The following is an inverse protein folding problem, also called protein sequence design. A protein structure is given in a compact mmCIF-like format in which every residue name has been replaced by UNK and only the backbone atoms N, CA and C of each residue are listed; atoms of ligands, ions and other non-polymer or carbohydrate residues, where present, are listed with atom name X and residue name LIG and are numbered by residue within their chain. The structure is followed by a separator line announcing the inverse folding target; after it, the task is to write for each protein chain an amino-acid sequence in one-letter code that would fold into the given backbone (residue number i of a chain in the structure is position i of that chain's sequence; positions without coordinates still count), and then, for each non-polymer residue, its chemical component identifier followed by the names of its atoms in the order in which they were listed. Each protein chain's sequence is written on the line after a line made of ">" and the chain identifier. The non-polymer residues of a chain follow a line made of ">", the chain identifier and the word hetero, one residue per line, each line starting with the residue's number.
data_IF_643862734560
#
_entry.id   IF_643862734560
#
_cell.length_a   1.000
_cell.length_b   1.000
_cell.length_c   1.000
_cell.angle_alpha   90.00
_cell.angle_beta   90.00
_cell.angle_gamma   90.00
#
_symmetry.space_group_name_H-M   'P 1'
#
loop_
_entity.id
_entity.type
_entity.pdbx_description
1 polymer ?
#
# COMPACT_ATOMS: atom_id res chain seq x y z
N UNK A 1 -10.23 31.66 -12.34
CA UNK A 1 -9.43 30.77 -11.57
C UNK A 1 -10.48 29.81 -11.05
N UNK A 2 -10.42 28.39 -10.74
CA UNK A 2 -11.39 27.61 -10.24
C UNK A 2 -11.52 27.54 -8.66
N UNK A 3 -12.55 27.93 -7.88
CA UNK A 3 -12.32 27.75 -6.77
C UNK A 3 -12.20 26.59 -5.99
N UNK A 4 -10.93 25.87 -5.75
CA UNK A 4 -11.59 24.77 -4.97
C UNK A 4 -12.14 24.58 -3.88
N UNK A 5 -12.63 25.44 -2.99
CA UNK A 5 -13.50 25.21 -1.66
C UNK A 5 -14.62 26.10 -1.55
N UNK A 6 -14.52 26.13 -3.40
CA UNK A 6 -16.44 26.60 -3.21
C UNK A 6 -17.57 25.14 -2.81
N UNK A 7 -17.98 25.27 -2.14
CA UNK A 7 -19.47 23.81 -1.43
C UNK A 7 -19.69 23.39 -2.67
N UNK A 8 -20.06 23.57 -3.79
CA UNK A 8 -20.35 22.69 -4.54
C UNK A 8 -19.26 22.06 -5.42
N UNK A 9 -18.12 22.45 -5.32
CA UNK A 9 -16.76 22.15 -6.09
C UNK A 9 -16.34 20.81 -4.97
N UNK A 10 -16.62 21.18 -4.10
CA UNK A 10 -16.41 20.17 -2.74
C UNK A 10 -17.12 19.16 -2.79
N UNK A 11 -18.76 19.23 -3.28
CA UNK A 11 -19.03 18.09 -2.63
C UNK A 11 -18.81 17.09 -4.02
N UNK A 12 -18.85 17.72 -5.43
CA UNK A 12 -18.42 16.79 -6.62
C UNK A 12 -16.98 15.88 -6.00
N UNK A 13 -16.04 16.92 -5.83
CA UNK A 13 -14.53 15.81 -5.64
C UNK A 13 -14.75 14.83 -4.25
N UNK A 14 -15.67 15.15 -3.24
CA UNK A 14 -15.76 14.43 -2.50
C UNK A 14 -16.42 12.62 -3.19
N UNK A 15 -17.58 13.18 -3.79
CA UNK A 15 -18.35 12.07 -4.21
C UNK A 15 -17.30 11.07 -5.56
N UNK A 16 -16.62 12.06 -6.18
CA UNK A 16 -15.48 11.59 -7.21
C UNK A 16 -14.36 10.94 -6.66
N UNK A 17 -13.83 11.11 -5.47
CA UNK A 17 -13.06 10.41 -4.33
C UNK A 17 -13.57 9.21 -4.01
N UNK A 18 -15.15 9.27 -3.56
CA UNK A 18 -15.77 7.93 -3.09
C UNK A 18 -16.17 6.73 -4.13
N UNK A 19 -16.21 7.30 -5.55
CA UNK A 19 -16.52 6.09 -6.87
C UNK A 19 -15.09 5.69 -6.71
N UNK A 20 -13.77 6.43 -6.61
CA UNK A 20 -12.23 6.20 -7.12
C UNK A 20 -11.97 5.20 -6.07
N UNK A 21 -12.58 5.14 -4.67
CA UNK A 21 -12.65 4.83 -3.92
C UNK A 21 -13.02 2.77 -3.95
N UNK A 22 -14.29 2.93 -4.23
CA UNK A 22 -15.57 2.04 -4.25
C UNK A 22 -14.68 1.23 -5.67
N UNK A 23 -14.15 1.88 -6.88
CA UNK A 23 -13.53 1.10 -7.85
C UNK A 23 -12.51 0.32 -7.38
N UNK A 24 -11.45 0.99 -6.49
CA UNK A 24 -10.35 0.97 -6.20
C UNK A 24 -10.40 -0.69 -5.14
N UNK A 25 -11.59 -0.54 -4.46
CA UNK A 25 -12.40 -2.13 -3.29
C UNK A 25 -12.53 -2.96 -4.52
N UNK A 26 -13.10 -2.43 -5.81
CA UNK A 26 -13.65 -3.51 -6.52
C UNK A 26 -12.17 -4.29 -7.06
N UNK A 27 -10.96 -3.55 -7.45
CA UNK A 27 -10.18 -4.08 -8.55
C UNK A 27 -9.55 -5.53 -7.00
N UNK A 28 -9.13 -4.83 -5.72
CA UNK A 28 -9.08 -5.24 -4.69
C UNK A 28 -9.45 -7.02 -4.10
N UNK A 29 -10.99 -6.37 -4.39
CA UNK A 29 -11.86 -8.01 -4.21
C UNK A 29 -11.81 -8.98 -5.01
N UNK A 30 -11.50 -8.31 -6.58
CA UNK A 30 -11.32 -9.41 -7.67
C UNK A 30 -9.74 -9.81 -7.74
N UNK A 31 -8.48 -8.96 -7.10
CA UNK A 31 -7.43 -9.83 -6.66
C UNK A 31 -7.25 -10.92 -5.47
N UNK A 32 -7.92 -10.09 -4.39
CA UNK A 32 -8.23 -11.68 -3.30
C UNK A 32 -8.98 -12.20 -3.76
N UNK A 33 -10.00 -11.83 -4.40
CA UNK A 33 -10.58 -13.72 -4.60
C UNK A 33 -9.76 -14.64 -6.02
N UNK A 34 -8.91 -14.21 -6.84
CA UNK A 34 -8.08 -15.02 -7.69
C UNK A 34 -7.00 -15.62 -7.14
N UNK A 35 -6.54 -14.62 -5.51
CA UNK A 35 -5.44 -15.63 -4.84
C UNK A 35 -5.85 -16.45 -4.04
N UNK A 36 -6.60 -16.82 -3.47
CA UNK A 36 -7.38 -17.44 -2.31
C UNK A 36 -6.66 -18.72 -2.80
N UNK A 37 -6.64 -19.66 -3.73
CA UNK A 37 -6.36 -20.54 -3.91
C UNK A 37 -5.11 -20.89 -3.22
N UNK A 38 -4.24 -19.80 -3.20
CA UNK A 38 -2.55 -19.97 -2.67
C UNK A 38 -2.61 -19.92 -1.52
N UNK A 39 -4.03 -19.15 -0.62
CA UNK A 39 -3.75 -18.43 0.17
C UNK A 39 -4.21 -20.19 1.51
N UNK A 40 -5.00 -20.73 0.73
CA UNK A 40 -5.84 -22.19 1.05
C UNK A 40 -4.42 -23.42 0.80
N UNK A 41 -3.70 -23.48 0.15
CA UNK A 41 -2.34 -24.67 -0.14
C UNK A 41 -1.46 -24.32 1.18
N UNK A 42 -1.44 -22.47 1.37
CA UNK A 42 -1.12 -22.34 3.09
C UNK A 42 -1.72 -22.69 4.05
N UNK A 43 -2.80 -22.58 4.63
CA UNK A 43 -3.57 -23.37 4.87
C UNK A 43 -3.17 -24.68 5.43
N UNK A 44 -3.24 -24.87 4.25
CA UNK A 44 -2.80 -26.89 4.41
C UNK A 44 -1.50 -26.90 4.36
N UNK A 45 -0.86 -26.59 4.97
CA UNK A 45 0.58 -26.56 5.71
C UNK A 45 1.50 -27.15 4.30
N UNK A 46 1.19 -26.48 3.28
CA UNK A 46 2.28 -27.20 1.78
C UNK A 46 3.75 -26.44 2.10
N UNK A 47 3.32 -25.55 2.49
CA UNK A 47 4.66 -24.73 2.59
C UNK A 47 5.25 -24.71 4.04
N UNK A 48 6.21 -24.28 4.48
CA UNK A 48 6.56 -24.24 5.93
C UNK A 48 6.52 -22.87 6.14
N UNK A 49 6.82 -22.56 7.40
CA UNK A 49 6.15 -21.09 8.21
C UNK A 49 7.56 -20.09 7.95
N UNK A 50 7.63 -19.30 7.19
CA UNK A 50 8.14 -17.76 6.81
C UNK A 50 8.03 -16.84 7.65
N UNK A 51 8.84 -15.73 8.15
CA UNK A 51 8.47 -14.51 8.64
C UNK A 51 7.74 -13.79 7.45
N UNK A 52 8.40 -14.11 6.44
CA UNK A 52 7.94 -13.12 5.18
C UNK A 52 6.30 -12.90 5.19
N UNK A 53 5.47 -13.95 5.52
CA UNK A 53 4.23 -14.60 5.35
C UNK A 53 3.26 -13.66 6.16
N UNK A 54 3.63 -13.32 7.65
CA UNK A 54 3.11 -12.47 8.27
C UNK A 54 3.03 -10.79 7.71
N UNK A 55 3.79 -10.65 6.90
CA UNK A 55 3.60 -9.28 6.32
C UNK A 55 3.05 -9.51 5.39
N UNK A 56 2.55 -10.81 4.13
CA UNK A 56 2.07 -10.78 3.58
C UNK A 56 0.69 -11.08 3.49
N UNK A 57 0.18 -12.21 4.49
CA UNK A 57 -0.97 -12.12 5.20
C UNK A 57 -1.74 -10.73 6.01
N UNK A 58 -1.05 -10.41 6.82
CA UNK A 58 -1.45 -8.93 7.12
C UNK A 58 -1.60 -7.79 6.33
N UNK A 59 -0.81 -6.90 5.42
CA UNK A 59 -0.81 -6.28 4.30
C UNK A 59 -2.17 -6.95 3.74
N UNK A 60 -2.43 -8.08 3.16
CA UNK A 60 -3.54 -8.73 2.24
C UNK A 60 -5.13 -8.26 3.21
N UNK A 61 -5.08 -9.08 4.59
CA UNK A 61 -6.21 -8.63 5.40
C UNK A 61 -7.12 -7.73 6.27
N UNK A 62 -5.48 -6.87 6.53
CA UNK A 62 -5.13 -5.54 6.96
C UNK A 62 -6.42 -4.63 5.88
N UNK A 63 -5.66 -4.96 4.73
CA UNK A 63 -6.77 -3.56 3.50
C UNK A 63 -7.40 -4.16 3.31
N UNK A 64 -8.43 -5.21 3.24
CA UNK A 64 -9.27 -6.01 3.55
C UNK A 64 -10.33 -4.91 3.93
N UNK A 65 -10.10 -5.75 5.42
CA UNK A 65 -10.67 -4.84 6.74
C UNK A 65 -10.77 -3.26 6.62
N UNK A 66 -9.88 -2.18 6.11
CA UNK A 66 -9.52 -1.34 5.91
C UNK A 66 -10.69 -0.79 4.87
N UNK A 67 -10.87 -1.10 3.65
CA UNK A 67 -11.79 -1.14 2.39
C UNK A 67 -13.06 -1.23 2.76
N UNK A 68 -13.59 -2.59 3.71
CA UNK A 68 -15.07 -2.90 4.86
C UNK A 68 -15.15 -1.54 5.12
N UNK A 69 -14.19 -1.12 6.24
CA UNK A 69 -14.56 0.03 7.04
C UNK A 69 -14.67 1.62 6.25
N UNK A 70 -13.27 1.68 4.81
CA UNK A 70 -13.87 2.54 4.28
C UNK A 70 -15.35 3.05 3.81
N UNK A 71 -15.74 1.69 3.17
CA UNK A 71 -16.86 1.41 2.33
C UNK A 71 -18.20 1.91 3.55
N UNK A 72 -18.37 1.40 4.60
CA UNK A 72 -18.65 2.38 5.96
C UNK A 72 -18.83 3.61 6.27
N UNK A 73 -18.23 4.24 5.78
CA UNK A 73 -17.66 5.72 5.98
C UNK A 73 -17.79 6.51 4.93
N UNK A 74 -18.23 5.93 3.87
CA UNK A 74 -18.77 6.55 2.39
C UNK A 74 -20.37 6.08 2.61
N UNK A 75 -20.99 5.62 3.23
CA UNK A 75 -22.55 5.16 3.37
C UNK A 75 -22.90 5.42 4.75
N UNK A 76 -23.00 6.17 5.20
CA UNK A 76 -23.90 6.54 6.63
C UNK A 76 -25.50 6.77 6.52
N UNK A 77 -25.95 6.10 7.41
CA UNK A 77 -27.18 6.09 7.18
C UNK A 77 -27.88 6.51 8.80
N UNK A 78 -27.06 7.71 9.34
CA UNK A 78 -27.26 8.49 10.79
C UNK A 78 -25.91 9.01 11.55
N UNK A 79 -26.39 9.58 12.41
CA UNK A 79 -25.22 9.98 13.52
C UNK A 79 -24.71 8.94 14.18
N UNK A 80 -23.37 8.48 13.41
CA UNK A 80 -22.38 8.00 14.20
C UNK A 80 -20.92 8.47 15.00
N UNK A 81 -20.36 8.11 15.09
CA UNK A 81 -18.53 8.30 15.70
C UNK A 81 -17.70 8.51 14.35
N UNK A 82 -17.90 8.81 13.68
CA UNK A 82 -17.18 9.00 12.39
C UNK A 82 -15.18 9.26 12.71
N UNK A 83 -15.27 10.33 13.87
CA UNK A 83 -13.89 10.21 14.26
C UNK A 83 -12.96 8.60 14.82
N UNK A 84 -14.11 7.94 15.03
CA UNK A 84 -13.69 6.49 15.80
C UNK A 84 -13.61 5.81 14.13
N UNK A 85 -14.36 5.80 13.43
CA UNK A 85 -14.28 4.91 12.15
C UNK A 85 -13.33 5.22 11.47
N UNK A 86 -13.17 6.80 10.81
CA UNK A 86 -11.73 7.22 10.99
C UNK A 86 -10.66 6.73 11.22
N UNK A 87 -10.18 6.73 12.09
CA UNK A 87 -9.56 6.54 12.98
C UNK A 87 -8.85 4.97 13.08
N UNK A 88 -9.86 4.02 12.86
CA UNK A 88 -9.69 2.46 12.58
C UNK A 88 -9.52 1.97 10.78
N UNK A 89 -10.13 3.13 10.56
CA UNK A 89 -9.80 2.82 8.90
C UNK A 89 -8.58 3.07 8.30
N UNK A 90 -7.95 4.53 8.72
CA UNK A 90 -6.32 5.00 8.59
C UNK A 90 -5.52 4.14 9.19
N UNK A 91 -5.73 3.91 10.10
CA UNK A 91 -4.89 2.62 11.49
C UNK A 91 -4.91 1.67 10.16
N UNK A 92 -5.98 1.04 9.70
CA UNK A 92 -6.01 0.09 9.07
C UNK A 92 -5.09 -0.07 7.67
N UNK A 93 -5.30 0.92 7.01
CA UNK A 93 -4.45 1.16 5.81
C UNK A 93 -3.42 1.77 5.81
N UNK A 94 -2.62 1.93 7.24
CA UNK A 94 -1.44 2.58 7.22
C UNK A 94 -0.77 1.09 7.41
N UNK A 95 -1.13 0.63 8.30
CA UNK A 95 -0.69 -0.84 8.71
C UNK A 95 -0.72 -1.79 7.43
N UNK A 96 -1.49 -2.39 6.57
CA UNK A 96 -1.20 -2.91 5.61
C UNK A 96 -0.27 -1.98 4.31
N UNK A 97 -0.19 -0.75 4.61
CA UNK A 97 0.79 -0.36 3.34
C UNK A 97 2.18 -0.30 4.19
N UNK A 98 2.11 0.06 5.36
CA UNK A 98 3.70 -0.67 6.14
C UNK A 98 4.22 -1.67 6.00
N UNK A 99 3.11 -2.97 6.16
CA UNK A 99 3.65 -4.44 5.84
C UNK A 99 3.88 -4.72 4.25
N UNK A 100 3.39 -4.02 3.20
CA UNK A 100 3.54 -3.75 1.69
C UNK A 100 4.70 -3.54 1.48
N UNK A 101 5.26 -2.27 2.24
CA UNK A 101 6.43 -1.76 2.15
C UNK A 101 7.52 -2.51 2.88
N UNK A 102 7.03 -3.78 3.94
CA UNK A 102 7.94 -4.06 4.65
C UNK A 102 8.44 -5.44 3.64
N UNK A 103 7.42 -6.01 2.62
CA UNK A 103 7.54 -6.92 1.86
C UNK A 103 8.83 -6.32 0.44
N UNK A 104 8.45 -5.02 0.44
CA UNK A 104 9.58 -4.57 -0.69
C UNK A 104 11.05 -4.45 -0.06
N UNK A 105 10.67 -4.01 1.29
CA UNK A 105 12.04 -4.23 2.21
C UNK A 105 12.60 -5.46 2.30
N UNK A 106 12.22 -6.45 2.72
CA UNK A 106 12.57 -7.90 2.64
C UNK A 106 13.47 -8.26 1.35
N UNK A 107 12.21 -7.86 0.38
CA UNK A 107 13.17 -8.29 -0.78
C UNK A 107 14.39 -7.77 -1.34
N UNK A 108 14.68 -6.28 -0.91
CA UNK A 108 16.27 -5.63 -0.94
C UNK A 108 17.16 -6.10 -0.40
N UNK A 109 16.97 -6.73 1.31
CA UNK A 109 17.30 -7.95 2.32
C UNK A 109 18.16 -8.67 1.24
N UNK A 110 17.20 -9.46 0.97
CA UNK A 110 17.52 -10.76 -0.25
C UNK A 110 18.54 -10.33 -1.64
N UNK A 111 18.41 -9.62 -1.91
CA UNK A 111 19.06 -8.93 -3.05
C UNK A 111 20.29 -8.82 -2.83
N UNK A 112 20.44 -7.57 -1.56
CA UNK A 112 21.95 -6.87 -1.02
C UNK A 112 22.68 -8.01 -0.55
N UNK A 113 22.47 -9.25 -0.59
CA UNK A 113 23.00 -10.58 0.08
C UNK A 113 23.52 -9.94 1.49
N UNK A 114 22.52 -9.50 2.39
CA UNK A 114 22.61 -8.93 3.62
C UNK A 114 23.47 -8.18 3.89
N UNK A 115 23.84 -7.11 3.30
CA UNK A 115 24.81 -6.38 3.34
C UNK A 115 24.23 -5.24 4.69
N UNK A 116 24.74 -5.23 6.30
CA UNK A 116 24.88 -4.55 7.27
C UNK A 116 24.32 -3.31 6.67
N UNK A 117 25.29 -2.43 6.23
CA UNK A 117 24.90 -1.21 6.10
C UNK A 117 23.23 -0.53 4.89
N UNK A 118 23.06 -1.67 4.22
CA UNK A 118 21.65 -1.60 3.53
C UNK A 118 20.78 -1.57 4.50
N UNK A 119 21.33 -2.51 5.41
CA UNK A 119 20.06 -3.37 5.80
C UNK A 119 19.98 -1.74 7.06
N UNK A 120 21.09 -1.42 8.06
CA UNK A 120 20.81 -0.44 8.60
C UNK A 120 20.23 0.63 8.16
N UNK A 121 20.62 1.15 7.15
CA UNK A 121 19.96 2.53 6.56
C UNK A 121 18.34 2.81 6.54
N UNK A 122 17.86 1.67 5.88
CA UNK A 122 16.75 1.26 5.21
C UNK A 122 16.02 0.75 6.53
N UNK A 123 16.21 -0.04 7.56
CA UNK A 123 15.86 -0.46 8.56
C UNK A 123 15.18 0.92 9.68
N UNK A 124 16.33 2.02 9.39
CA UNK A 124 15.95 3.26 10.71
C UNK A 124 15.28 4.09 9.84
N UNK A 125 15.46 4.32 8.29
CA UNK A 125 13.95 4.73 7.57
C UNK A 125 12.77 3.92 7.97
N UNK A 126 12.70 2.81 7.76
CA UNK A 126 11.34 1.90 8.10
C UNK A 126 10.45 2.22 9.37
N UNK A 127 11.77 2.17 10.41
CA UNK A 127 11.03 3.03 11.64
C UNK A 127 10.61 4.47 11.94
N UNK A 128 11.06 4.90 10.64
CA UNK A 128 10.56 6.74 10.56
C UNK A 128 9.55 6.78 9.84
N UNK A 129 9.10 5.51 8.90
CA UNK A 129 7.95 5.58 8.27
C UNK A 129 6.72 4.64 9.08
N UNK A 130 6.69 3.77 9.48
CA UNK A 130 5.96 3.53 11.00
C UNK A 130 5.94 4.72 12.38
N UNK A 131 7.00 5.50 12.75
CA UNK A 131 6.53 6.67 13.63
C UNK A 131 5.57 7.53 12.79
N UNK A 132 5.74 8.16 11.21
CA UNK A 132 5.24 9.21 10.88
C UNK A 132 3.97 8.56 10.51
N UNK A 133 3.34 6.60 10.28
CA UNK A 133 2.22 6.56 10.07
C UNK A 133 1.46 6.70 11.15
N UNK A 134 1.85 6.56 12.23
CA UNK A 134 0.98 6.48 13.68
C UNK A 134 0.81 7.42 14.42
N UNK A 135 2.00 8.64 13.81
CA UNK A 135 1.51 9.68 14.65
C UNK A 135 0.08 10.40 13.71
N UNK A 136 0.32 10.12 12.14
CA UNK A 136 -0.84 10.70 11.24
C UNK A 136 -1.96 9.87 12.07
N UNK A 137 -2.10 9.01 12.24
CA UNK A 137 -3.23 8.03 12.47
C UNK A 137 -4.29 8.60 13.83
N UNK A 138 -3.16 8.82 14.75
CA UNK A 138 -3.51 9.80 16.07
C UNK A 138 -4.11 11.00 15.83
N UNK A 139 -3.67 12.26 14.52
CA UNK A 139 -4.00 13.38 14.39
C UNK A 139 -4.91 13.28 13.61
N UNK A 140 -5.18 12.35 13.08
CA UNK A 140 -6.43 12.61 11.70
C UNK A 140 -7.98 12.51 12.21
N UNK A 141 -8.43 13.75 12.00
CA UNK A 141 -9.86 14.40 11.87
C UNK A 141 -11.16 13.90 11.35
N UNK A 142 -12.30 13.35 11.87
CA UNK A 142 -13.81 12.63 10.79
C UNK A 142 -14.31 13.58 10.96
N UNK A 143 -15.04 14.50 10.66
CA UNK A 143 -16.48 14.95 10.69
C UNK A 143 -17.92 14.64 9.82
N UNK A 144 -18.58 14.57 10.90
CA UNK A 144 -20.08 14.21 9.86
C UNK A 144 -20.71 15.15 9.01
N UNK A 145 -20.67 14.86 7.89
CA UNK A 145 -21.44 15.74 6.57
C UNK A 145 -22.75 14.99 6.53
N UNK A 146 -23.68 15.49 7.31
CA UNK A 146 -25.16 15.26 6.64
C UNK A 146 -25.75 15.78 5.54
N UNK A 147 -25.83 16.72 4.89
CA UNK A 147 -25.46 16.72 3.47
C UNK A 147 -25.02 15.99 2.39
N UNK A 148 -24.43 15.36 3.02
CA UNK A 148 -23.29 14.17 1.81
C UNK A 148 -23.83 12.41 2.40
N UNK A 149 -24.54 12.69 3.58
CA UNK A 149 -24.56 11.48 4.02
C UNK A 149 -23.56 10.39 4.40
N UNK A 150 -21.90 11.22 4.59
CA UNK A 150 -20.70 10.46 4.40
C UNK A 150 -20.06 11.41 6.02
N UNK A 151 -18.99 10.32 6.38
CA UNK A 151 -17.80 11.17 7.45
C UNK A 151 -16.69 11.63 6.49
N UNK A 152 -16.56 12.97 6.30
CA UNK A 152 -15.67 13.73 5.83
C UNK A 152 -14.42 13.81 6.50
N UNK A 153 -13.11 13.51 5.56
CA UNK A 153 -11.70 13.46 6.54
C UNK A 153 -11.18 15.29 6.54
N UNK A 154 -10.85 15.87 7.65
CA UNK A 154 -10.55 16.88 7.64
C UNK A 154 -9.19 17.22 8.00
N UNK A 155 -8.00 18.16 7.53
CA UNK A 155 -7.09 18.42 7.87
C UNK A 155 -6.15 17.12 7.51
N UNK A 156 -6.22 16.83 5.89
CA UNK A 156 -5.38 16.08 5.32
C UNK A 156 -3.62 16.50 5.27
N UNK A 157 -3.72 17.77 5.45
CA UNK A 157 -2.49 18.39 5.25
C UNK A 157 -1.14 17.57 6.15
N UNK A 158 -1.25 16.96 7.44
CA UNK A 158 -0.85 15.84 8.44
C UNK A 158 -0.23 15.01 7.34
N UNK A 159 -1.23 14.45 6.37
CA UNK A 159 -1.01 13.37 6.09
C UNK A 159 0.25 13.58 4.95
N UNK A 160 1.18 14.86 4.60
CA UNK A 160 2.30 15.12 3.76
C UNK A 160 3.68 14.42 4.40
N UNK A 161 4.02 14.65 5.54
CA UNK A 161 5.01 14.03 5.80
C UNK A 161 5.16 12.60 5.52
N UNK A 162 3.71 12.08 6.31
CA UNK A 162 4.16 10.51 6.17
C UNK A 162 3.85 9.72 5.01
N UNK A 163 3.08 10.88 3.37
CA UNK A 163 3.01 10.16 2.57
C UNK A 163 4.58 9.94 1.38
N UNK A 164 5.60 11.00 2.08
CA UNK A 164 6.54 11.21 1.46
C UNK A 164 8.18 10.34 2.25
N UNK A 165 7.39 10.55 3.42
CA UNK A 165 8.52 9.35 3.72
C UNK A 165 8.57 8.11 3.16
N UNK A 166 7.09 7.16 2.99
CA UNK A 166 6.80 6.49 2.48
C UNK A 166 6.99 6.51 1.03
N UNK A 167 6.62 7.06 0.41
CA UNK A 167 7.25 7.29 -0.85
C UNK A 167 8.62 7.12 -1.04
N UNK A 168 9.23 8.29 -0.33
CA UNK A 168 11.14 8.09 -0.56
C UNK A 168 11.63 7.02 0.15
N UNK A 169 11.02 5.88 0.93
CA UNK A 169 11.34 4.74 1.01
C UNK A 169 11.46 3.16 0.11
N UNK A 170 10.07 3.38 -0.45
CA UNK A 170 9.39 2.36 -1.06
C UNK A 170 10.63 3.56 -2.63
N UNK A 171 11.09 4.36 -2.93
CA UNK A 171 11.87 4.79 -3.99
C UNK A 171 13.53 4.47 -3.85
N UNK A 172 13.28 4.61 -2.98
CA UNK A 172 15.03 4.01 -2.36
C UNK A 172 15.06 2.56 -2.32
N UNK A 173 14.04 1.70 -1.80
CA UNK A 173 14.33 0.29 -1.74
C UNK A 173 14.23 -0.12 -3.55
N UNK A 174 13.94 0.60 -4.79
CA UNK A 174 13.37 0.53 -5.55
C UNK A 174 15.12 0.88 -6.45
N UNK A 175 15.43 1.93 -6.57
CA UNK A 175 17.03 2.63 -6.20
C UNK A 175 17.73 1.24 -5.83
N UNK A 176 17.87 0.70 -5.17
CA UNK A 176 19.01 -0.62 -4.49
C UNK A 176 18.80 -1.69 -5.08
N UNK A 177 17.48 -1.69 -5.71
CA UNK A 177 16.99 -3.47 -6.26
C UNK A 177 17.29 -3.12 -7.80
N UNK A 178 17.32 -2.06 -8.33
CA UNK A 178 18.37 -1.61 -9.49
C UNK A 178 19.11 -1.22 -9.61
N UNK A 179 20.18 -0.80 -8.43
CA UNK A 179 21.74 -0.62 -8.61
C UNK A 179 22.19 -1.95 -8.69
N UNK A 180 21.92 -3.36 -7.60
CA UNK A 180 22.02 -4.66 -7.48
C UNK A 180 22.06 -5.06 -8.71
N UNK A 181 20.47 -5.53 -9.51
CA UNK A 181 20.44 -5.65 -10.63
C UNK A 181 21.26 -5.91 -11.80
N UNK A 182 21.54 -3.80 -11.92
CA UNK A 182 22.76 -3.50 -13.13
C UNK A 182 23.99 -4.25 -12.86
N UNK A 183 24.29 -4.70 -11.65
CA UNK A 183 25.60 -5.05 -11.30
C UNK A 183 25.75 -6.64 -11.46
N UNK A 184 24.52 -7.46 -11.04
CA UNK A 184 24.35 -8.94 -11.81
C UNK A 184 23.96 -9.45 -13.30
N UNK A 185 24.41 -8.62 -13.97
CA UNK A 185 24.00 -8.79 -15.45
C UNK A 185 24.73 -9.69 -16.10
N UNK A 186 24.25 -11.08 -16.21
CA UNK A 186 24.87 -12.33 -16.83
C UNK A 186 24.22 -13.46 -16.30
N UNK A 187 23.95 -13.46 -15.23
CA UNK A 187 23.56 -14.58 -14.45
C UNK A 187 21.86 -14.99 -15.68
N UNK A 188 21.48 -16.43 -15.57
CA UNK A 188 19.93 -16.82 -15.70
C UNK A 188 19.23 -16.35 -14.62
N UNK A 189 19.25 -16.39 -13.37
CA UNK A 189 18.62 -15.48 -12.45
C UNK A 189 17.85 -14.11 -12.73
N UNK A 190 19.17 -13.21 -13.54
CA UNK A 190 18.22 -11.70 -13.51
C UNK A 190 17.51 -11.33 -14.73
N UNK A 191 17.00 -12.32 -16.07
CA UNK A 191 16.03 -11.91 -16.40
C UNK A 191 15.04 -12.36 -15.52
N UNK A 192 14.66 -13.46 -14.25
CA UNK A 192 13.41 -13.37 -13.46
C UNK A 192 13.46 -12.47 -12.88
N UNK A 193 14.57 -12.02 -12.01
CA UNK A 193 14.46 -11.09 -11.07
C UNK A 193 14.09 -9.19 -11.66
N UNK A 194 14.81 -9.18 -13.04
CA UNK A 194 14.35 -7.97 -13.86
C UNK A 194 13.01 -8.33 -14.35
N UNK A 195 12.25 -9.07 -14.73
CA UNK A 195 11.59 -9.30 -15.04
C UNK A 195 10.33 -8.71 -14.37
N UNK A 196 10.04 -9.72 -13.32
CA UNK A 196 9.35 -10.05 -12.09
C UNK A 196 9.02 -8.89 -11.02
N UNK A 197 10.49 -8.47 -10.66
CA UNK A 197 10.61 -7.69 -9.80
C UNK A 197 10.55 -6.06 -10.10
N UNK A 198 11.15 -5.66 -10.59
CA UNK A 198 11.09 -4.12 -10.71
C UNK A 198 10.17 -3.58 -11.81
N UNK A 199 9.43 -4.28 -12.79
CA UNK A 199 8.00 -3.66 -12.78
C UNK A 199 7.50 -3.80 -12.03
N UNK A 200 6.68 -4.36 -10.99
CA UNK A 200 6.02 -4.17 -9.98
C UNK A 200 6.79 -2.75 -9.01
N UNK A 201 7.59 -2.39 -8.98
CA UNK A 201 8.01 -1.30 -7.92
C UNK A 201 7.98 -0.27 -8.86
N UNK A 202 8.52 -0.26 -10.33
CA UNK A 202 7.85 1.01 -11.14
C UNK A 202 6.24 1.56 -11.01
N UNK A 203 5.40 0.26 -11.16
CA UNK A 203 3.99 0.42 -11.22
C UNK A 203 3.96 1.20 -9.51
N UNK A 204 4.38 0.66 -8.29
CA UNK A 204 3.96 1.33 -7.51
C UNK A 204 4.18 2.77 -7.45
N UNK A 205 5.96 3.13 -7.58
CA UNK A 205 6.30 4.34 -7.64
C UNK A 205 5.05 5.50 -8.46
N UNK A 206 5.05 5.06 -9.60
CA UNK A 206 4.08 5.27 -10.81
C UNK A 206 2.48 5.48 -9.82
N UNK A 207 2.11 4.83 -9.28
CA UNK A 207 0.66 4.87 -8.57
C UNK A 207 0.84 6.27 -7.17
N UNK A 208 2.38 6.09 -6.84
CA UNK A 208 2.43 7.13 -5.42
C UNK A 208 2.73 8.58 -6.41
N UNK A 209 3.02 8.43 -7.41
CA UNK A 209 3.28 10.03 -8.26
C UNK A 209 2.25 11.29 -8.12
N UNK A 210 0.93 10.51 -8.45
CA UNK A 210 -0.15 11.83 -9.06
C UNK A 210 -0.87 12.23 -7.38
N UNK A 211 -0.92 11.07 -6.15
CA UNK A 211 -0.97 11.35 -4.82
C UNK A 211 -0.28 12.65 -4.20
N UNK A 212 1.10 12.10 -4.52
CA UNK A 212 2.12 13.22 -3.82
C UNK A 212 1.98 14.70 -4.98
N UNK A 213 1.54 14.56 -5.65
CA UNK A 213 1.34 16.11 -6.88
C UNK A 213 -0.03 16.73 -6.07
N UNK A 214 -0.81 15.82 -6.31
CA UNK A 214 -2.14 16.55 -5.28
C UNK A 214 -1.85 17.08 -4.15
N UNK A 215 -1.23 16.02 -3.58
CA UNK A 215 -0.76 16.74 -2.11
C UNK A 215 0.20 18.04 -1.43
N UNK A 216 1.02 17.97 -2.51
CA UNK A 216 1.59 19.39 -3.07
C UNK A 216 0.65 20.40 -3.35
N UNK A 217 0.01 19.99 -4.50
CA UNK A 217 -0.90 21.38 -4.71
C UNK A 217 -2.11 21.89 -3.52
N UNK A 218 -2.61 20.65 -2.76
CA UNK A 218 -3.13 21.00 -1.31
C UNK A 218 -4.75 21.65 -1.54
N UNK A 219 -5.59 21.13 -3.10
CA UNK A 219 -6.86 21.93 -3.56
C UNK A 219 -7.82 22.18 -2.55
N UNK A 220 -8.03 20.93 -1.66
CA UNK A 220 -9.02 20.59 -0.54
C UNK A 220 -8.94 19.10 -0.32
N UNK A 221 -9.27 18.83 0.80
CA UNK A 221 -9.32 17.49 1.88
C UNK A 221 -9.21 15.99 0.82
N UNK A 222 -10.81 16.41 -0.16
CA UNK A 222 -10.51 15.15 -0.86
C UNK A 222 -9.91 15.06 -2.24
N UNK A 223 -9.50 16.04 -3.25
CA UNK A 223 -8.22 16.04 -3.81
C UNK A 223 -6.91 15.30 -3.14
N UNK A 224 -6.67 16.13 -1.85
CA UNK A 224 -5.41 15.38 -1.46
C UNK A 224 -5.40 14.03 -0.85
N UNK A 225 -6.62 13.43 -1.16
CA UNK A 225 -6.64 11.82 -0.28
C UNK A 225 -7.39 10.57 -1.95
N UNK A 226 -7.72 11.44 -2.70
CA UNK A 226 -8.72 10.59 -3.78
C UNK A 226 -7.93 9.39 -4.06
N UNK A 227 -6.74 10.16 -4.93
CA UNK A 227 -5.64 8.96 -5.31
C UNK A 227 -4.63 7.93 -4.23
N UNK A 228 -4.87 8.38 -2.80
CA UNK A 228 -4.26 7.67 -2.01
C UNK A 228 -4.73 6.26 -1.50
N UNK A 229 -5.93 5.98 -1.44
CA UNK A 229 -6.63 4.70 -1.80
C UNK A 229 -6.10 3.84 -2.93
N UNK A 230 -6.18 4.11 -4.17
CA UNK A 230 -5.68 3.68 -5.35
C UNK A 230 -3.71 3.27 -5.02
N UNK A 231 -3.41 3.96 -4.74
CA UNK A 231 -1.87 4.12 -4.70
C UNK A 231 -1.94 2.76 -3.71
N UNK A 232 -1.83 2.54 -2.47
CA UNK A 232 -2.37 1.86 -1.39
C UNK A 232 -2.62 0.44 -1.97
N UNK A 233 -3.54 0.37 -2.45
CA UNK A 233 -3.93 -0.86 -2.95
C UNK A 233 -3.60 -1.55 -4.33
N UNK A 234 -2.19 -0.50 -4.91
CA UNK A 234 -1.52 -0.73 -6.05
C UNK A 234 -0.36 -1.46 -5.47
N UNK A 235 0.36 -0.62 -3.93
CA UNK A 235 1.72 -1.03 -3.59
C UNK A 235 1.48 -2.89 -2.98
N UNK A 236 -0.12 -3.14 -1.90
CA UNK A 236 -0.28 -4.34 -1.80
C UNK A 236 -0.49 -5.17 -2.38
N UNK A 237 -1.08 -4.80 -3.72
CA UNK A 237 -1.14 -6.26 -4.49
C UNK A 237 -0.03 -6.44 -5.76
N UNK A 238 0.92 -5.70 -5.78
CA UNK A 238 2.27 -5.72 -6.51
C UNK A 238 3.25 -6.64 -5.51
N UNK A 239 3.37 -5.76 -4.33
CA UNK A 239 4.13 -6.54 -2.93
C UNK A 239 3.73 -7.97 -2.88
N UNK A 240 2.54 -8.42 -2.73
CA UNK A 240 1.93 -9.53 -2.80
C UNK A 240 1.97 -10.33 -3.68
N UNK A 241 1.88 -9.79 -4.97
CA UNK A 241 2.04 -10.97 -6.27
C UNK A 241 3.60 -11.08 -6.63
N UNK A 242 4.22 -10.29 -6.27
CA UNK A 242 6.03 -10.45 -6.09
C UNK A 242 6.00 -11.21 -5.42
N UNK A 243 5.84 -11.78 -4.07
CA UNK A 243 5.95 -12.54 -2.86
C UNK A 243 5.10 -13.63 -3.47
N UNK A 244 4.11 -14.10 -4.01
CA UNK A 244 3.67 -15.31 -4.61
C UNK A 244 4.56 -15.81 -5.26
N UNK A 245 4.89 -15.18 -6.86
CA UNK A 245 5.56 -15.48 -7.09
C UNK A 245 6.93 -16.24 -7.42
N UNK A 246 7.55 -15.74 -6.33
CA UNK A 246 8.92 -15.43 -5.48
C UNK A 246 8.85 -16.93 -5.05
N UNK A 247 7.63 -17.48 -4.54
CA UNK A 247 7.51 -18.58 -3.52
C UNK A 247 6.95 -19.98 -5.06
N UNK A 248 6.13 -19.32 -6.13
CA UNK A 248 6.01 -20.68 -6.75
C UNK A 248 7.42 -20.80 -7.79
N UNK A 249 7.91 -20.14 -8.03
CA UNK A 249 9.45 -20.14 -8.16
C UNK A 249 10.29 -21.22 -7.64
N UNK A 250 10.63 -21.12 -6.40
CA UNK A 250 11.32 -21.95 -5.18
C UNK A 250 10.28 -22.90 -5.22
N UNK A 251 9.07 -23.39 -5.63
CA UNK A 251 8.46 -24.71 -5.69
C UNK A 251 8.88 -25.36 -6.56
N UNK A 252 8.34 -24.90 -7.81
CA UNK A 252 9.20 -25.42 -9.10
C UNK A 252 10.76 -25.99 -8.85
N UNK A 253 12.00 -25.46 -8.85
CA UNK A 253 13.01 -25.46 -8.54
C UNK A 253 12.86 -26.47 -8.05
N UNK A 254 12.35 -26.48 -6.55
CA UNK A 254 12.47 -28.22 -5.31
C UNK A 254 11.72 -29.19 -5.86
N UNK A 255 10.77 -28.83 -6.87
CA UNK A 255 10.25 -30.19 -7.91
C UNK A 255 11.37 -30.82 -9.02
N UNK A 256 11.77 -29.94 -9.65
CA UNK A 256 12.91 -30.15 -10.62
C UNK A 256 14.12 -30.96 -10.44
N UNK A 257 14.65 -30.79 -8.75
CA UNK A 257 15.92 -30.84 -8.25
C UNK A 257 15.45 -32.32 -7.58
N UNK A 258 13.86 -33.03 -7.41
CA UNK A 258 13.41 -34.28 -7.23
C UNK A 258 13.44 -35.11 -7.65
N UNK A 259 13.35 -34.63 -9.13
CA UNK A 259 12.73 -35.35 -10.31
C UNK A 259 14.19 -36.22 -11.11
#
# INVERSE_FOLDING_TARGET
>A
MVDWHDPVIVARCARTAMFIQDLSGGCYIWEFLISLPFDWEHYKRKYPFRWPQVAYFGSRYLLGLGGLMAFRTSLVFGPTNCQAWFRASFATAHACGALGSLLLFMRVIALSGRNKYVIGILGFWYLCQCAALVHTTIRIRGEYMPDLLLCAVTNTSISRINYFISFGFDFACLCIVFGYLFQARGAGLWDLLVSQGAVYFMVVIAAYTPPAILLILNLNDFMNTMLQVPSVVVLVVCANRMYRNLIDFYARLTADLTS
#
